data_IF_511643970292
#
_entry.id   IF_511643970292
#
_cell.length_a   1.000
_cell.length_b   1.000
_cell.length_c   1.000
_cell.angle_alpha   90.00
_cell.angle_beta   90.00
_cell.angle_gamma   90.00
#
_symmetry.space_group_name_H-M   'P 1'
#
loop_
_entity.id
_entity.type
_entity.pdbx_description
1 polymer ?
#
# COMPACT_ATOMS: atom_id res chain seq x y z
N UNK A 1 3.73 2.32 -16.02
CA UNK A 1 2.83 2.28 -14.63
C UNK A 1 2.25 0.82 -14.80
N UNK A 2 3.12 0.51 -13.70
CA UNK A 2 2.40 -1.21 -13.41
C UNK A 2 1.19 -1.75 -13.33
N UNK A 3 0.54 -2.96 -13.63
CA UNK A 3 -0.91 -3.08 -13.09
C UNK A 3 -0.81 -3.33 -11.69
N UNK A 4 -1.72 -2.91 -11.08
CA UNK A 4 -2.26 -3.91 -9.49
C UNK A 4 -1.85 -5.36 -9.20
N UNK A 5 -2.43 -5.98 -10.44
CA UNK A 5 -2.20 -7.27 -10.08
C UNK A 5 -0.65 -7.89 -10.60
N UNK A 6 -0.07 -7.23 -11.43
CA UNK A 6 1.21 -7.59 -11.19
C UNK A 6 2.27 -6.70 -9.76
N UNK A 7 1.42 -6.09 -9.42
CA UNK A 7 2.12 -5.28 -7.77
C UNK A 7 1.82 -6.58 -6.85
N UNK A 8 0.53 -6.94 -7.14
CA UNK A 8 0.58 -8.36 -5.96
C UNK A 8 1.27 -9.75 -6.23
N UNK A 9 1.25 -10.04 -7.75
CA UNK A 9 2.55 -10.91 -8.23
C UNK A 9 3.99 -10.57 -7.18
N UNK A 10 4.50 -9.56 -7.55
CA UNK A 10 5.53 -8.89 -6.89
C UNK A 10 5.44 -8.96 -5.26
N UNK A 11 4.15 -8.77 -5.03
CA UNK A 11 4.22 -9.24 -3.22
C UNK A 11 4.48 -10.40 -2.84
N UNK A 12 3.91 -11.50 -3.87
CA UNK A 12 4.27 -12.57 -3.40
C UNK A 12 5.92 -13.34 -3.64
N UNK A 13 6.04 -12.94 -4.81
CA UNK A 13 7.25 -13.49 -4.96
C UNK A 13 8.27 -12.93 -3.85
N UNK A 14 8.43 -11.57 -3.61
CA UNK A 14 9.52 -11.36 -3.16
C UNK A 14 9.36 -11.94 -1.17
N UNK A 15 8.10 -12.43 -1.06
CA UNK A 15 8.24 -12.75 0.33
C UNK A 15 7.93 -14.40 0.28
N UNK A 16 8.02 -15.08 -0.98
CA UNK A 16 8.20 -16.15 -1.45
C UNK A 16 6.71 -16.83 -0.56
N UNK A 17 5.59 -16.55 -1.02
CA UNK A 17 4.30 -16.55 -0.41
C UNK A 17 3.49 -18.12 -0.96
N UNK A 18 4.22 -18.54 -2.31
CA UNK A 18 4.23 -19.72 -2.86
C UNK A 18 4.73 -20.99 -2.66
N UNK A 19 5.57 -20.59 -1.75
CA UNK A 19 6.62 -21.57 -1.17
C UNK A 19 5.94 -22.37 -0.09
N UNK A 20 5.63 -24.16 -0.62
CA UNK A 20 4.48 -24.89 -0.01
C UNK A 20 4.05 -25.92 -0.55
N UNK A 21 3.49 -24.92 -1.68
CA UNK A 21 2.38 -25.85 -2.54
C UNK A 21 3.39 -26.23 -3.95
N UNK A 22 3.47 -27.68 -4.20
CA UNK A 22 3.75 -28.37 -4.98
C UNK A 22 3.82 -27.89 -6.84
N UNK A 23 5.06 -27.60 -7.33
CA UNK A 23 4.94 -27.14 -8.65
C UNK A 23 3.97 -26.15 -9.17
N UNK A 24 3.77 -24.77 -8.91
CA UNK A 24 2.77 -23.75 -9.46
C UNK A 24 1.85 -23.03 -9.03
N UNK A 25 1.34 -23.27 -8.25
CA UNK A 25 0.15 -23.01 -7.45
C UNK A 25 0.70 -21.07 -6.90
N UNK A 26 -0.45 -20.63 -7.67
CA UNK A 26 -0.56 -18.77 -7.91
C UNK A 26 -0.84 -18.68 -6.49
N UNK A 27 -0.74 -17.40 -5.65
CA UNK A 27 -1.15 -17.32 -4.83
C UNK A 27 -2.59 -16.56 -4.70
N UNK A 28 -3.39 -17.27 -4.09
CA UNK A 28 -5.16 -16.38 -4.45
C UNK A 28 -5.32 -14.93 -3.50
N UNK A 29 -5.34 -14.07 -3.84
CA UNK A 29 -5.61 -12.99 -3.17
C UNK A 29 -7.15 -12.48 -2.46
N UNK A 30 -7.31 -12.51 -1.02
CA UNK A 30 -8.45 -12.43 -0.74
C UNK A 30 -9.07 -11.34 -0.27
N UNK A 31 -9.78 -10.39 -0.56
CA UNK A 31 -10.21 -9.30 0.23
C UNK A 31 -11.42 -9.12 0.54
N UNK A 32 -12.10 -8.33 2.07
CA UNK A 32 -12.73 -8.54 2.55
C UNK A 32 -13.82 -7.22 1.71
N UNK A 33 -14.98 -7.00 2.04
CA UNK A 33 -15.57 -5.53 1.10
C UNK A 33 -15.03 -4.41 1.68
N UNK A 34 -15.06 -4.41 3.30
CA UNK A 34 -14.23 -3.16 3.96
C UNK A 34 -12.81 -2.82 3.39
N UNK A 35 -12.08 -3.81 2.97
CA UNK A 35 -10.61 -3.30 2.39
C UNK A 35 -10.68 -2.66 1.00
N UNK A 36 -11.81 -2.58 0.54
CA UNK A 36 -11.53 -2.24 -1.08
C UNK A 36 -11.54 -0.11 -1.03
N UNK A 37 -11.38 0.01 -2.19
CA UNK A 37 -11.33 1.38 -2.42
C UNK A 37 -12.56 1.90 -2.38
N UNK A 38 -12.78 2.89 -1.62
CA UNK A 38 -14.31 4.22 -1.46
C UNK A 38 -14.96 3.49 -0.31
N UNK A 39 -14.83 2.44 0.24
CA UNK A 39 -15.72 1.54 0.66
C UNK A 39 -15.45 2.77 2.46
N UNK A 40 -17.02 2.57 3.11
CA UNK A 40 -16.86 2.81 4.72
C UNK A 40 -16.46 1.64 5.62
N UNK A 41 -16.95 0.73 5.08
CA UNK A 41 -16.92 -0.30 5.83
C UNK A 41 -15.75 -0.81 6.57
N UNK A 42 -15.76 -0.74 7.65
CA UNK A 42 -14.34 -1.49 8.45
C UNK A 42 -14.54 -2.88 8.23
N UNK A 43 -13.37 -3.49 8.00
CA UNK A 43 -12.94 -5.11 7.73
C UNK A 43 -11.99 -5.11 8.95
N UNK A 44 -12.39 -4.57 10.24
CA UNK A 44 -11.39 -4.81 11.70
C UNK A 44 -12.38 -4.18 12.65
N UNK A 45 -12.28 -4.67 14.10
CA UNK A 45 -12.57 -3.90 15.14
C UNK A 45 -13.71 -4.50 15.09
N UNK A 46 -14.58 -3.09 15.54
CA UNK A 46 -15.98 -3.50 15.50
C UNK A 46 -16.80 -3.63 14.04
N UNK A 47 -16.16 -3.79 13.34
CA UNK A 47 -16.67 -3.67 11.43
C UNK A 47 -17.95 -3.09 10.92
N UNK A 48 -17.57 -1.54 11.68
CA UNK A 48 -18.88 -0.56 11.66
C UNK A 48 -18.17 0.59 10.51
N UNK A 49 -18.79 1.21 10.12
CA UNK A 49 -18.15 2.22 9.37
C UNK A 49 -16.80 3.60 9.87
N UNK A 50 -16.40 3.85 9.13
CA UNK A 50 -15.26 4.74 9.17
C UNK A 50 -16.04 6.22 8.57
N UNK A 51 -15.44 7.12 9.19
CA UNK A 51 -15.91 8.87 8.95
C UNK A 51 -15.72 8.93 7.62
N UNK A 52 -14.28 8.47 7.15
CA UNK A 52 -13.59 8.96 5.74
C UNK A 52 -13.94 7.60 4.80
N UNK A 53 -14.23 7.62 3.40
CA UNK A 53 -14.09 6.57 2.36
C UNK A 53 -12.77 6.04 2.91
N UNK A 54 -12.49 4.96 2.23
CA UNK A 54 -11.10 4.01 2.15
C UNK A 54 -10.47 4.68 1.15
N UNK A 55 -9.16 5.24 1.43
CA UNK A 55 -8.21 5.87 0.15
C UNK A 55 -7.82 4.98 -0.97
N UNK A 56 -7.64 3.92 -0.48
CA UNK A 56 -6.46 2.68 -1.04
C UNK A 56 -7.44 1.20 -1.09
N UNK A 57 -6.47 0.67 -0.99
CA UNK A 57 -6.68 -0.98 -0.69
C UNK A 57 -5.74 -1.83 0.38
N UNK A 58 -6.37 -2.45 1.12
CA UNK A 58 -5.80 -3.13 2.11
C UNK A 58 -5.53 -4.34 1.49
N UNK A 59 -4.05 -5.11 1.82
CA UNK A 59 -3.76 -6.06 1.52
C UNK A 59 -3.22 -6.69 2.35
N UNK A 60 -4.12 -8.05 2.99
CA UNK A 60 -2.68 -9.10 3.91
C UNK A 60 -3.32 -10.78 3.73
N UNK A 61 -4.96 -11.11 2.95
CA UNK A 61 -5.25 -12.02 3.26
C UNK A 61 -5.11 -12.99 1.82
N UNK A 62 -4.35 -13.90 1.94
CA UNK A 62 -4.03 -14.84 0.87
C UNK A 62 -4.13 -16.55 1.42
N UNK A 63 -4.09 -16.88 0.27
CA UNK A 63 -4.43 -18.50 0.05
C UNK A 63 -3.32 -19.12 -0.78
N UNK A 64 -2.64 -20.19 -1.00
CA UNK A 64 -2.34 -21.55 -1.87
C UNK A 64 -3.12 -22.55 -2.05
N UNK A 65 -3.65 -23.08 -1.17
CA UNK A 65 -4.80 -23.93 -1.44
C UNK A 65 -6.20 -23.32 -1.25
N UNK A 66 -7.29 -24.09 -1.25
CA UNK A 66 -8.48 -23.85 -1.28
C UNK A 66 -8.76 -23.52 0.65
N UNK A 67 -8.59 -24.27 1.17
CA UNK A 67 -8.78 -24.06 2.62
C UNK A 67 -8.04 -23.85 3.63
N UNK A 68 -6.70 -23.21 3.05
CA UNK A 68 -6.03 -22.75 4.57
C UNK A 68 -5.59 -21.03 4.01
N UNK A 69 -6.82 -20.42 4.75
CA UNK A 69 -6.73 -18.89 4.76
C UNK A 69 -5.24 -18.59 5.24
N UNK A 70 -4.62 -17.37 4.66
CA UNK A 70 -3.03 -16.94 5.38
C UNK A 70 -3.32 -15.52 5.65
N UNK A 71 -2.49 -14.82 6.46
CA UNK A 71 -2.65 -13.25 6.69
C UNK A 71 -1.40 -12.84 6.93
N UNK A 72 -1.08 -11.93 6.35
CA UNK A 72 0.73 -11.27 6.82
C UNK A 72 1.02 -10.87 8.38
N UNK A 73 1.99 -11.43 8.69
CA UNK A 73 2.61 -10.62 10.06
C UNK A 73 3.92 -9.68 9.25
N UNK A 74 4.12 -9.53 10.49
CA UNK A 74 5.06 -8.28 10.67
C UNK A 74 6.90 -8.77 9.71
N UNK A 75 6.66 -9.92 9.29
CA UNK A 75 8.07 -9.97 8.48
C UNK A 75 7.97 -9.83 7.19
N UNK A 76 6.63 -9.38 6.19
CA UNK A 76 6.19 -9.14 5.19
C UNK A 76 6.92 -7.90 4.52
N UNK A 77 7.90 -8.46 3.36
CA UNK A 77 8.23 -7.41 2.70
C UNK A 77 7.35 -6.81 1.84
N UNK A 78 7.57 -4.96 2.35
CA UNK A 78 7.18 -4.48 0.94
C UNK A 78 8.26 -4.20 -0.16
N UNK A 79 7.58 -4.46 -1.51
CA UNK A 79 8.59 -4.45 -2.82
C UNK A 79 7.90 -2.98 -3.13
N UNK A 80 8.78 -1.73 -4.11
CA UNK A 80 7.84 -0.50 -4.69
C UNK A 80 7.32 -1.26 -5.94
N UNK A 81 5.94 -0.69 -6.45
CA UNK A 81 5.47 -1.13 -7.19
C UNK A 81 5.58 -0.68 -8.50
N UNK A 82 6.30 0.23 -8.72
CA UNK A 82 7.08 1.02 -9.50
C UNK A 82 8.11 2.19 -9.68
N UNK A 83 9.12 2.10 -10.72
CA UNK A 83 10.08 3.41 -10.44
C UNK A 83 9.60 4.56 -9.95
N UNK A 84 10.52 5.03 -8.97
CA UNK A 84 10.46 6.35 -8.67
C UNK A 84 10.78 6.91 -7.85
N UNK A 85 10.69 8.54 -7.04
CA UNK A 85 11.26 9.00 -6.03
C UNK A 85 10.62 9.11 -4.59
N UNK A 86 11.12 8.95 -3.72
CA UNK A 86 10.55 9.39 -2.30
C UNK A 86 10.14 10.40 -2.28
N UNK A 87 9.19 10.88 -1.77
CA UNK A 87 8.98 12.41 -1.97
C UNK A 87 8.49 12.65 -0.51
N UNK A 88 8.26 11.49 0.14
CA UNK A 88 7.71 12.30 1.66
C UNK A 88 7.84 10.76 2.64
N UNK A 89 8.19 10.86 3.62
CA UNK A 89 8.11 9.18 4.39
C UNK A 89 7.42 10.41 5.93
N UNK A 90 6.10 10.17 6.68
CA UNK A 90 5.20 10.18 7.64
C UNK A 90 4.99 9.37 8.55
N UNK A 91 4.35 9.95 9.79
CA UNK A 91 4.11 9.08 10.75
C UNK A 91 2.26 8.57 10.50
N UNK A 92 1.96 7.43 10.40
CA UNK A 92 0.37 6.78 10.20
C UNK A 92 0.46 6.36 11.51
N UNK A 93 -1.04 6.34 11.47
CA UNK A 93 -1.81 5.48 13.09
C UNK A 93 -1.39 3.86 13.32
N UNK A 94 -0.34 3.22 12.75
CA UNK A 94 0.30 2.01 12.88
C UNK A 94 1.51 2.07 12.83
N UNK A 95 2.13 2.90 11.71
CA UNK A 95 3.50 2.93 11.30
C UNK A 95 3.94 4.19 11.10
N UNK A 96 4.59 3.72 9.83
CA UNK A 96 4.72 5.31 8.85
C UNK A 96 4.64 4.96 7.68
N UNK A 97 4.20 6.33 6.89
CA UNK A 97 4.06 5.96 5.50
C UNK A 97 4.68 6.45 4.29
N UNK A 98 5.38 5.81 3.40
CA UNK A 98 6.85 6.17 2.62
C UNK A 98 4.95 6.43 1.35
N UNK A 99 5.41 7.72 0.84
CA UNK A 99 5.27 8.69 -0.63
C UNK A 99 6.20 8.66 -1.67
N UNK A 100 5.80 7.93 -2.57
CA UNK A 100 6.58 7.73 -3.81
C UNK A 100 5.68 8.56 -4.75
N UNK A 101 6.23 9.55 -5.71
CA UNK A 101 6.29 9.88 -7.20
C UNK A 101 6.55 8.88 -8.07
N UNK A 102 5.80 9.17 -9.06
CA UNK A 102 6.24 7.81 -10.33
C UNK A 102 6.92 8.48 -11.13
N UNK A 103 7.88 8.08 -12.00
CA UNK A 103 8.92 8.54 -12.93
C UNK A 103 8.34 9.40 -13.96
N UNK A 104 7.10 9.16 -14.51
CA UNK A 104 6.47 9.85 -15.58
C UNK A 104 5.45 10.54 -15.05
N UNK A 105 5.02 11.40 -14.00
CA UNK A 105 3.89 12.03 -13.61
C UNK A 105 3.64 13.27 -14.05
N UNK A 106 4.92 13.81 -14.80
CA UNK A 106 5.41 15.37 -14.99
C UNK A 106 4.09 15.99 -16.26
N UNK A 107 2.69 15.47 -16.33
CA UNK A 107 1.86 16.17 -17.07
C UNK A 107 0.91 16.55 -16.85
N UNK A 108 0.74 17.89 -17.39
CA UNK A 108 -0.04 19.03 -16.79
C UNK A 108 0.20 19.60 -15.05
N UNK A 109 1.14 20.04 -14.78
CA UNK A 109 1.07 20.63 -13.81
C UNK A 109 0.55 19.27 -12.22
N UNK A 110 0.56 18.21 -12.53
CA UNK A 110 0.01 16.64 -11.87
C UNK A 110 1.10 16.10 -11.76
N UNK A 111 0.95 15.15 -10.39
CA UNK A 111 2.06 14.32 -10.19
C UNK A 111 1.02 12.49 -9.88
N UNK A 112 1.72 11.96 -10.16
CA UNK A 112 0.64 10.71 -9.39
C UNK A 112 1.85 9.73 -8.13
N UNK A 113 1.12 9.71 -7.47
CA UNK A 113 1.87 9.30 -5.65
C UNK A 113 0.86 8.29 -6.28
N UNK A 114 2.42 7.35 -5.20
CA UNK A 114 1.87 5.91 -4.82
C UNK A 114 2.02 5.95 -2.77
N UNK A 115 1.44 5.82 -2.12
CA UNK A 115 1.60 5.41 -0.60
C UNK A 115 1.69 4.41 -0.36
N UNK A 116 2.82 3.78 0.28
CA UNK A 116 2.63 2.45 1.07
C UNK A 116 2.42 3.32 2.78
N UNK A 117 1.44 2.48 3.40
CA UNK A 117 1.05 2.92 4.85
C UNK A 117 1.20 1.60 5.41
N UNK A 118 1.28 2.37 6.63
CA UNK A 118 1.37 0.61 7.82
C UNK A 118 2.17 -0.11 7.49
N UNK A 119 3.23 0.84 7.51
CA UNK A 119 4.81 -0.02 7.35
C UNK A 119 5.98 0.65 7.99
N UNK A 120 6.90 0.00 7.92
CA UNK A 120 8.29 0.33 8.44
C UNK A 120 9.09 0.32 7.20
N UNK A 121 9.34 1.85 6.95
CA UNK A 121 10.73 1.93 6.03
C UNK A 121 11.94 1.42 6.47
N UNK A 122 12.80 1.01 5.39
CA UNK A 122 14.16 0.65 5.45
C UNK A 122 14.82 1.52 5.87
N UNK A 123 15.79 1.31 6.82
CA UNK A 123 16.24 2.67 7.42
C UNK A 123 17.31 3.35 6.41
N UNK A 124 17.65 3.03 4.89
CA UNK A 124 18.73 3.29 4.32
C UNK A 124 17.90 4.63 3.24
N UNK A 125 16.42 4.31 3.52
CA UNK A 125 15.83 5.24 2.43
C UNK A 125 15.88 6.31 3.25
N UNK A 126 15.91 7.74 1.99
CA UNK A 126 16.04 8.82 2.07
C UNK A 126 14.92 9.82 1.42
N UNK A 127 14.60 10.95 1.02
CA UNK A 127 13.76 11.59 0.76
C UNK A 127 14.42 12.03 -0.33
N UNK A 128 13.92 11.82 -1.57
CA UNK A 128 14.65 12.41 -2.63
C UNK A 128 15.13 11.49 -3.18
N UNK A 129 15.40 10.51 -2.32
CA UNK A 129 16.08 8.54 -3.56
C UNK A 129 15.01 8.25 -4.02
N UNK A 130 15.80 7.99 -5.66
CA UNK A 130 14.94 7.23 -6.69
C UNK A 130 15.11 5.53 -5.62
N UNK A 131 13.94 4.91 -6.36
CA UNK A 131 13.81 3.44 -6.00
C UNK A 131 13.74 3.12 -7.41
N UNK A 132 13.45 1.33 -6.96
CA UNK A 132 13.46 0.83 -8.63
C UNK A 132 12.00 -0.22 -8.24
N UNK A 133 11.50 -0.50 -9.40
CA UNK A 133 10.36 -1.47 -9.01
C UNK A 133 10.67 -2.52 -8.49
N UNK A 134 9.89 -3.24 -7.95
CA UNK A 134 10.54 -4.37 -6.98
C UNK A 134 11.67 -4.37 -6.13
N UNK A 135 12.13 -3.38 -5.82
CA UNK A 135 13.04 -2.83 -5.14
C UNK A 135 12.01 -3.13 -3.54
N UNK A 136 12.62 -4.12 -2.45
CA UNK A 136 12.51 -3.97 -1.22
C UNK A 136 12.67 -2.68 -0.34
N UNK A 137 11.38 -1.73 -0.14
CA UNK A 137 11.04 -0.41 0.46
C UNK A 137 10.67 -0.33 1.78
N UNK A 138 10.32 -1.31 2.19
CA UNK A 138 9.67 -1.54 3.40
C UNK A 138 9.34 -2.78 3.85
N UNK A 139 8.74 -2.92 5.61
CA UNK A 139 7.65 -4.75 6.10
C UNK A 139 6.37 -3.93 6.55
N UNK A 140 5.59 -5.09 6.43
CA UNK A 140 4.27 -4.51 7.36
C UNK A 140 4.87 -4.32 8.43
N UNK A 141 4.39 -2.96 8.94
CA UNK A 141 3.97 -3.22 10.83
C UNK A 141 3.58 -3.94 11.63
N UNK A 142 4.46 -3.97 12.62
CA UNK A 142 3.22 -5.17 13.70
C UNK A 142 2.38 -4.42 14.42
N UNK A 143 1.37 -4.76 14.24
CA UNK A 143 0.23 -4.55 14.83
C UNK A 143 -0.78 -5.09 16.14
N UNK A 144 0.01 -5.62 16.75
CA UNK A 144 0.21 -6.68 18.19
C UNK A 144 -0.54 -5.68 19.43
N UNK A 145 -0.62 -4.55 19.25
CA UNK A 145 -1.06 -3.60 20.07
C UNK A 145 -2.74 -3.25 20.29
N UNK A 146 -2.47 -3.62 18.81
CA UNK A 146 -4.22 -4.01 17.94
C UNK A 146 -4.76 -5.27 17.18
N UNK A 147 -4.94 -6.36 17.88
CA UNK A 147 -4.99 -7.76 17.69
C UNK A 147 -6.39 -8.02 16.73
N UNK A 148 -7.20 -6.87 16.97
CA UNK A 148 -8.87 -7.10 15.86
C UNK A 148 -8.27 -6.18 14.61
N UNK A 149 -6.88 -5.85 14.43
CA UNK A 149 -6.56 -5.36 13.05
C UNK A 149 -4.93 -6.13 12.56
N UNK A 150 -5.24 -6.74 11.67
CA UNK A 150 -4.45 -7.97 11.40
C UNK A 150 -3.15 -6.91 10.32
N UNK A 151 -1.81 -7.11 10.34
CA UNK A 151 -1.16 -6.62 9.92
C UNK A 151 -1.31 -7.13 8.28
N UNK A 152 -1.46 -5.50 7.46
CA UNK A 152 -1.84 -5.29 6.12
C UNK A 152 -0.78 -4.48 5.76
N UNK A 153 -0.68 -4.21 4.35
CA UNK A 153 -0.41 -3.19 3.44
C UNK A 153 -1.33 -2.37 3.06
N UNK A 154 -1.56 -0.90 3.61
CA UNK A 154 -2.69 -0.02 2.64
C UNK A 154 -1.67 0.69 1.63
N UNK A 155 -2.09 0.21 0.57
CA UNK A 155 -1.63 0.84 -0.92
C UNK A 155 -2.80 1.82 -1.29
N UNK A 156 -2.37 2.54 -1.74
CA UNK A 156 -3.69 4.13 -2.53
C UNK A 156 -2.42 4.70 -3.40
N UNK A 157 -3.05 5.17 -4.39
CA UNK A 157 -2.74 6.37 -5.82
C UNK A 157 -3.49 7.32 -5.54
N UNK A 158 -3.00 8.24 -5.32
CA UNK A 158 -3.37 9.92 -5.65
C UNK A 158 -3.14 10.31 -7.07
N UNK A 159 -3.45 11.62 -7.62
CA UNK A 159 -3.52 12.71 -8.47
C UNK A 159 -2.99 13.92 -7.55
N UNK A 160 -1.86 14.22 -7.24
CA UNK A 160 -1.90 15.67 -6.58
C UNK A 160 -1.13 16.94 -7.69
N UNK A 161 -1.18 17.82 -7.15
CA UNK A 161 -0.92 19.25 -7.85
C UNK A 161 0.83 19.26 -7.26
N UNK A 162 1.94 19.78 -8.73
CA UNK A 162 3.08 19.26 -8.38
C UNK A 162 3.55 21.05 -7.46
N UNK A 163 2.43 21.65 -6.74
CA UNK A 163 2.84 22.86 -5.98
C UNK A 163 2.67 22.36 -4.60
N UNK A 164 1.82 21.63 -4.22
CA UNK A 164 1.60 20.94 -2.75
C UNK A 164 3.16 20.78 -2.74
N UNK A 165 4.09 21.27 -1.51
CA UNK A 165 4.82 20.93 -1.46
C UNK A 165 5.28 19.51 -0.35
N UNK A 166 6.26 18.41 -0.87
CA UNK A 166 6.55 17.38 0.00
C UNK A 166 6.65 17.28 0.64
N UNK A 167 6.56 17.90 2.17
CA UNK A 167 6.35 17.87 3.66
C UNK A 167 4.83 17.99 3.85
N UNK A 168 3.94 18.51 3.09
CA UNK A 168 2.45 18.39 2.68
C UNK A 168 1.51 16.92 2.20
N UNK A 169 2.71 15.98 1.29
CA UNK A 169 2.22 14.87 1.03
C UNK A 169 1.71 13.74 2.13
N UNK A 170 1.02 13.89 3.31
CA UNK A 170 0.89 12.94 3.80
C UNK A 170 -0.87 13.38 4.84
N UNK A 171 -1.37 12.59 5.43
CA UNK A 171 -2.51 12.21 5.80
C UNK A 171 -3.57 13.28 5.93
N UNK A 172 -2.74 14.25 6.37
CA UNK A 172 -3.64 15.81 6.08
C UNK A 172 -4.01 15.83 5.12
N UNK A 173 -3.59 15.98 3.77
CA UNK A 173 -3.82 16.07 2.51
C UNK A 173 -4.93 14.70 1.69
N UNK A 174 -4.16 13.76 2.39
CA UNK A 174 -4.96 12.23 1.36
C UNK A 174 -6.39 12.21 1.99
N UNK A 175 -6.07 12.28 3.29
CA UNK A 175 -7.94 12.13 3.83
C UNK A 175 -8.77 12.81 3.91
N UNK A 176 -8.63 14.35 2.93
CA UNK A 176 -9.30 15.29 3.22
C UNK A 176 -9.67 16.52 1.84
N UNK A 177 -8.60 16.27 1.25
CA UNK A 177 -8.26 17.51 0.56
C UNK A 177 -8.78 17.73 -0.59
N UNK A 178 -8.95 19.26 -0.96
CA UNK A 178 -9.25 19.33 -2.64
C UNK A 178 -8.65 19.07 -3.89
N UNK A 179 -7.66 19.03 -3.15
CA UNK A 179 -6.17 19.32 -4.35
C UNK A 179 -5.79 17.80 -4.13
N UNK A 180 -6.45 16.86 -4.02
CA UNK A 180 -6.26 15.19 -4.24
C UNK A 180 -6.88 14.69 -4.91
N UNK A 181 -6.55 13.98 -5.81
CA UNK A 181 -7.75 13.58 -6.58
C UNK A 181 -7.35 11.77 -6.37
N UNK A 182 -8.63 10.88 -5.66
CA UNK A 182 -8.12 9.41 -5.10
C UNK A 182 -8.16 8.69 -6.95
N UNK A 183 -7.38 8.11 -6.95
CA UNK A 183 -6.77 6.58 -7.89
C UNK A 183 -7.35 5.30 -7.41
N UNK A 184 -8.34 4.81 -7.94
CA UNK A 184 -8.69 3.65 -7.86
C UNK A 184 -7.62 2.58 -7.70
N UNK A 185 -6.95 1.83 -7.37
CA UNK A 185 -5.39 1.15 -7.63
C UNK A 185 -5.91 0.16 -8.41
N UNK A 186 -7.22 -0.69 -8.60
CA UNK A 186 -7.50 -1.91 -9.72
C UNK A 186 -7.32 -0.91 -10.52
N UNK A 187 -7.25 -0.06 -11.25
CA UNK A 187 -7.26 0.68 -12.52
C UNK A 187 -5.82 1.19 -13.06
N UNK A 188 -4.90 1.25 -12.62
CA UNK A 188 -3.19 1.31 -12.92
C UNK A 188 -3.06 -0.07 -13.32
#
# INVERSE_FOLDING_TARGET
>A
MSKFSDYLQIISQVNDLSNGSGNGQSVQWLFHCGMLFSTKDKWWGDFKFRQAVHEGIDITYFRTDKDNLQVFDDSIKVPAMDDGIIANICDDFLGQTLVVEHENSFIFNRRILFTYAHIIPEKRLKIGQTIEKSEVIAKVCNTCKNPQLPPHLHFSCFEASQQVLPEHLNWNLFSGGRDVNLIHPVFL
#
